data_IF_758219679759
#
_entry.id   IF_758219679759
#
_cell.length_a   1.000
_cell.length_b   1.000
_cell.length_c   1.000
_cell.angle_alpha   90.00
_cell.angle_beta   90.00
_cell.angle_gamma   90.00
#
_symmetry.space_group_name_H-M   'P 1'
#
loop_
_entity.id
_entity.type
_entity.pdbx_description
1 polymer ?
#
# COMPACT_ATOMS: atom_id res chain seq x y z
N UNK A 1 50.54 12.35 -30.89
CA UNK A 1 50.53 13.44 -30.23
C UNK A 1 49.41 14.01 -30.26
N UNK A 2 48.43 14.94 -29.85
CA UNK A 2 49.01 15.50 -28.38
C UNK A 2 47.92 15.20 -27.52
N UNK A 3 47.95 14.14 -26.46
CA UNK A 3 48.71 14.56 -24.89
C UNK A 3 47.45 15.15 -24.06
N UNK A 4 47.65 14.09 -23.13
CA UNK A 4 46.24 14.20 -21.82
C UNK A 4 47.40 15.64 -21.08
N UNK A 5 46.30 16.40 -20.39
CA UNK A 5 46.74 17.21 -19.55
C UNK A 5 45.67 17.61 -18.33
N UNK A 6 45.63 16.68 -16.98
CA UNK A 6 44.65 17.33 -15.68
C UNK A 6 46.02 17.47 -14.82
N UNK A 7 45.82 18.25 -13.47
CA UNK A 7 45.09 19.42 -13.68
C UNK A 7 46.16 20.61 -12.67
N UNK A 8 45.17 21.44 -12.22
CA UNK A 8 45.59 22.86 -11.39
C UNK A 8 45.17 23.39 -9.98
N UNK A 9 45.85 23.53 -9.16
CA UNK A 9 45.25 23.70 -7.61
C UNK A 9 46.26 24.59 -7.22
N UNK A 10 45.66 25.60 -6.57
CA UNK A 10 45.63 26.39 -5.03
C UNK A 10 44.72 26.94 -4.50
N UNK A 11 45.03 26.35 -3.36
CA UNK A 11 45.95 27.28 -1.93
C UNK A 11 45.04 28.70 -1.62
N UNK A 12 44.02 28.34 -0.81
CA UNK A 12 43.95 28.43 0.40
C UNK A 12 44.57 29.72 1.25
N UNK A 13 43.68 30.32 1.85
CA UNK A 13 44.65 31.45 3.10
C UNK A 13 43.68 31.38 4.19
N UNK A 14 44.12 31.08 5.27
CA UNK A 14 43.08 31.05 6.56
C UNK A 14 43.22 32.30 7.70
N UNK A 15 42.01 32.53 8.49
CA UNK A 15 42.15 33.59 9.66
C UNK A 15 41.33 32.87 10.46
N UNK A 16 42.14 32.60 11.67
CA UNK A 16 41.49 32.94 13.06
C UNK A 16 42.74 33.32 14.27
N UNK A 17 42.49 33.09 15.55
CA UNK A 17 41.62 33.77 16.48
C UNK A 17 41.40 34.66 17.45
N UNK A 18 40.39 34.66 18.07
CA UNK A 18 40.68 35.37 19.23
C UNK A 18 39.92 34.21 20.76
N UNK A 19 40.57 34.50 22.00
CA UNK A 19 40.32 33.83 23.02
C UNK A 19 40.03 34.39 24.70
N UNK A 20 39.20 33.93 25.31
CA UNK A 20 39.14 34.09 27.10
C UNK A 20 37.82 33.38 27.31
N UNK A 21 37.66 32.40 27.94
CA UNK A 21 38.71 32.38 29.26
C UNK A 21 37.92 32.95 30.64
N UNK A 22 37.41 33.13 31.85
CA UNK A 22 37.76 31.85 32.64
C UNK A 22 36.29 31.69 33.31
N UNK A 23 35.94 30.65 34.69
CA UNK A 23 36.59 29.79 35.06
C UNK A 23 35.94 28.26 35.77
N UNK A 24 35.56 28.01 36.94
CA UNK A 24 35.06 26.65 37.56
C UNK A 24 34.67 26.56 38.63
N UNK A 25 33.91 25.34 38.83
CA UNK A 25 33.55 24.86 39.95
C UNK A 25 32.81 24.92 41.34
N UNK A 26 32.31 24.40 42.33
CA UNK A 26 31.66 22.63 41.64
C UNK A 26 30.78 22.29 43.08
N UNK A 27 29.45 21.43 43.05
CA UNK A 27 29.40 20.79 44.54
C UNK A 27 27.94 20.97 45.40
N UNK A 28 27.02 20.16 45.38
CA UNK A 28 26.72 18.97 45.52
C UNK A 28 24.92 18.40 45.94
N UNK A 29 24.65 17.53 46.45
CA UNK A 29 23.65 16.49 45.95
C UNK A 29 22.54 15.96 46.76
N UNK A 30 21.30 15.78 45.93
CA UNK A 30 20.37 14.28 46.72
C UNK A 30 19.02 15.12 47.43
N UNK A 31 18.05 15.29 47.86
CA UNK A 31 17.76 13.13 47.50
C UNK A 31 16.66 12.85 46.82
N UNK A 32 16.12 11.33 46.87
CA UNK A 32 15.05 10.54 46.23
C UNK A 32 14.01 10.57 46.87
N UNK A 33 12.25 10.34 46.08
CA UNK A 33 11.58 10.27 47.05
C UNK A 33 11.37 8.65 46.68
N UNK A 34 10.90 8.05 47.86
CA UNK A 34 10.37 6.43 47.81
C UNK A 34 9.53 5.94 47.33
N UNK A 35 9.42 4.71 47.09
CA UNK A 35 8.14 3.60 47.14
C UNK A 35 7.02 3.43 48.31
N UNK A 36 6.17 3.46 48.14
CA UNK A 36 4.86 2.88 49.66
C UNK A 36 4.97 1.49 48.95
N UNK A 37 4.97 0.92 50.45
CA UNK A 37 4.88 -0.40 50.86
C UNK A 37 3.14 -0.79 50.96
N UNK A 38 2.66 -1.58 50.92
CA UNK A 38 1.15 -1.82 51.83
C UNK A 38 1.63 -2.65 52.58
N UNK A 39 0.87 -2.46 54.17
CA UNK A 39 0.50 -3.51 55.02
C UNK A 39 0.28 -4.57 55.37
N UNK A 40 1.21 -5.59 55.97
CA UNK A 40 0.19 -6.84 56.09
C UNK A 40 -0.83 -6.66 57.07
N UNK A 41 -1.98 -7.97 56.61
CA UNK A 41 -2.97 -8.09 58.14
C UNK A 41 -2.53 -9.15 58.99
N UNK A 42 -2.77 -8.85 60.41
CA UNK A 42 -2.44 -9.60 61.22
C UNK A 42 -3.65 -10.29 61.67
N UNK A 43 -3.44 -11.19 62.28
CA UNK A 43 -4.92 -12.52 62.38
C UNK A 43 -5.45 -12.38 63.77
N UNK A 44 -6.63 -12.70 63.32
CA UNK A 44 -7.61 -13.40 65.06
C UNK A 44 -9.25 -13.91 64.00
N UNK A 45 -8.89 -15.47 64.82
CA UNK A 45 -9.95 -16.53 64.54
C UNK A 45 -11.03 -16.12 65.56
N UNK A 46 -11.72 -17.39 65.24
CA UNK A 46 -13.24 -17.81 66.47
C UNK A 46 -14.13 -17.01 66.18
N UNK A 47 -14.85 -16.94 64.81
CA UNK A 47 -16.23 -16.51 64.97
C UNK A 47 -17.41 -17.48 64.11
N UNK A 48 -16.47 -18.96 64.70
CA UNK A 48 -17.28 -20.20 63.71
C UNK A 48 -18.74 -20.60 64.51
N UNK A 49 -19.46 -20.10 63.86
CA UNK A 49 -20.94 -19.98 63.88
C UNK A 49 -21.68 -21.18 64.57
N UNK A 50 -22.96 -21.58 65.67
CA UNK A 50 -23.27 -22.74 65.66
C UNK A 50 -24.25 -22.55 65.09
N UNK A 51 -24.57 -23.59 64.06
CA UNK A 51 -25.34 -24.31 63.12
C UNK A 51 -26.41 -25.19 63.17
N UNK A 52 -27.57 -24.84 63.28
CA UNK A 52 -28.60 -25.95 64.76
C UNK A 52 -28.39 -27.58 63.20
N UNK A 53 -29.22 -28.21 63.55
CA UNK A 53 -29.02 -29.36 62.92
C UNK A 53 -30.24 -29.37 61.30
N UNK A 54 -31.22 -28.53 61.63
CA UNK A 54 -32.17 -28.56 61.11
C UNK A 54 -32.05 -28.23 59.23
N UNK A 55 -30.86 -26.46 59.72
CA UNK A 55 -30.19 -25.95 58.85
C UNK A 55 -29.11 -26.61 58.26
N UNK A 56 -28.50 -27.43 59.02
CA UNK A 56 -26.99 -28.56 58.13
C UNK A 56 -28.14 -30.04 57.35
N UNK A 57 -29.33 -30.12 57.91
CA UNK A 57 -29.86 -31.58 56.90
C UNK A 57 -30.16 -30.46 55.83
N UNK A 58 -31.08 -29.17 55.66
CA UNK A 58 -31.48 -28.66 54.88
C UNK A 58 -30.08 -28.42 53.30
N UNK A 59 -29.20 -27.36 54.47
CA UNK A 59 -27.81 -27.64 53.26
C UNK A 59 -27.40 -28.57 52.48
N UNK A 60 -27.04 -30.26 53.57
CA UNK A 60 -27.05 -31.27 52.84
C UNK A 60 -28.31 -32.00 51.60
N UNK A 61 -29.16 -31.36 51.89
CA UNK A 61 -30.61 -32.15 50.69
C UNK A 61 -30.47 -31.64 49.56
N UNK A 62 -29.99 -29.58 49.77
CA UNK A 62 -29.86 -28.55 48.50
C UNK A 62 -28.27 -28.68 47.91
N UNK A 63 -27.50 -29.38 48.31
CA UNK A 63 -25.89 -28.95 47.97
C UNK A 63 -25.45 -27.88 48.06
N UNK A 64 -25.81 -26.86 49.13
CA UNK A 64 -25.36 -25.63 49.74
C UNK A 64 -24.35 -25.84 50.76
N UNK A 65 -22.77 -24.85 50.38
CA UNK A 65 -21.72 -25.14 51.31
C UNK A 65 -22.24 -23.84 52.30
N UNK A 66 -22.27 -24.42 53.35
CA UNK A 66 -22.98 -23.62 54.58
C UNK A 66 -21.60 -22.25 54.83
N UNK A 67 -20.41 -22.28 54.37
CA UNK A 67 -19.32 -21.74 54.92
C UNK A 67 -19.30 -20.24 53.71
N UNK A 68 -20.24 -20.28 52.78
CA UNK A 68 -20.67 -19.44 51.79
C UNK A 68 -21.74 -18.89 51.83
N UNK A 69 -22.19 -19.26 53.01
CA UNK A 69 -23.79 -18.47 53.39
C UNK A 69 -23.34 -17.69 54.47
N UNK A 70 -23.79 -16.38 54.24
CA UNK A 70 -24.07 -15.51 55.05
C UNK A 70 -25.15 -15.42 55.77
N UNK A 71 -24.82 -15.45 57.32
CA UNK A 71 -26.38 -15.65 58.28
C UNK A 71 -26.77 -14.40 58.45
N UNK A 72 -28.23 -14.55 58.45
CA UNK A 72 -29.25 -13.56 58.67
C UNK A 72 -29.73 -13.09 60.04
N UNK A 73 -29.77 -14.39 60.47
CA UNK A 73 -29.98 -14.20 62.02
C UNK A 73 -29.57 -14.07 63.20
N UNK A 74 -30.20 -12.95 64.19
CA UNK A 74 -29.37 -12.65 65.69
C UNK A 74 -27.83 -13.22 65.84
N UNK A 75 -26.57 -12.75 65.90
CA UNK A 75 -25.67 -13.22 65.78
C UNK A 75 -25.09 -13.69 64.75
N UNK A 76 -25.19 -13.53 63.29
CA UNK A 76 -24.64 -14.03 62.36
C UNK A 76 -24.98 -15.39 62.23
N UNK A 77 -25.88 -16.13 62.71
CA UNK A 77 -26.81 -17.31 62.58
C UNK A 77 -27.51 -17.68 61.22
N UNK A 78 -27.10 -18.61 60.58
CA UNK A 78 -27.55 -19.03 59.27
C UNK A 78 -29.42 -19.93 59.63
N UNK A 79 -29.87 -19.03 59.02
CA UNK A 79 -31.36 -19.87 59.08
C UNK A 79 -32.18 -20.54 57.80
N UNK A 80 -33.22 -20.92 57.62
CA UNK A 80 -33.64 -21.86 56.33
C UNK A 80 -34.12 -20.62 55.23
N UNK A 81 -34.25 -19.69 55.39
CA UNK A 81 -34.60 -18.75 54.36
C UNK A 81 -32.57 -18.56 53.73
N UNK A 82 -31.70 -18.70 54.51
CA UNK A 82 -30.46 -18.43 54.02
C UNK A 82 -30.14 -19.29 53.22
N UNK A 83 -30.21 -20.43 53.79
CA UNK A 83 -30.00 -21.57 53.02
C UNK A 83 -30.58 -21.85 51.75
N UNK A 84 -31.92 -21.55 51.47
CA UNK A 84 -33.47 -22.02 50.25
C UNK A 84 -32.64 -20.49 49.32
N UNK A 85 -32.15 -19.66 49.42
CA UNK A 85 -32.07 -18.43 49.03
C UNK A 85 -30.76 -18.42 47.98
N UNK A 86 -29.30 -19.43 49.06
CA UNK A 86 -28.42 -19.93 48.19
C UNK A 86 -28.26 -20.77 47.29
N UNK A 87 -29.24 -22.09 47.71
CA UNK A 87 -29.79 -23.08 46.98
C UNK A 87 -30.42 -22.39 45.62
N UNK A 88 -31.57 -21.54 45.80
CA UNK A 88 -32.04 -21.09 44.31
C UNK A 88 -30.85 -19.79 43.52
N UNK A 89 -30.08 -19.47 44.54
CA UNK A 89 -29.35 -18.80 43.49
C UNK A 89 -27.92 -19.88 43.07
N UNK A 90 -27.81 -20.66 43.77
CA UNK A 90 -26.86 -21.52 42.72
C UNK A 90 -27.41 -22.47 41.79
N UNK A 91 -28.98 -22.82 41.49
CA UNK A 91 -29.88 -23.18 40.43
C UNK A 91 -29.63 -22.08 39.29
N UNK A 92 -29.81 -20.83 39.98
CA UNK A 92 -29.91 -19.81 38.91
C UNK A 92 -28.31 -19.71 38.08
N UNK A 93 -27.39 -19.86 39.09
CA UNK A 93 -25.83 -19.72 38.48
C UNK A 93 -25.84 -20.81 37.64
N UNK A 94 -26.12 -22.10 37.35
CA UNK A 94 -26.66 -23.42 36.48
C UNK A 94 -26.97 -23.28 35.34
N UNK A 95 -28.13 -22.40 34.92
CA UNK A 95 -28.49 -22.14 33.89
C UNK A 95 -28.02 -20.97 33.23
N UNK A 96 -27.22 -20.09 33.45
CA UNK A 96 -26.23 -19.68 32.62
C UNK A 96 -25.58 -20.19 31.61
N UNK A 97 -25.35 -19.99 30.07
CA UNK A 97 -23.97 -20.51 29.34
C UNK A 97 -23.25 -19.75 29.53
N UNK A 98 -21.94 -20.91 29.64
CA UNK A 98 -21.10 -20.14 29.69
C UNK A 98 -20.34 -19.47 28.74
N UNK A 99 -19.62 -18.55 29.08
CA UNK A 99 -18.58 -17.68 28.28
C UNK A 99 -17.88 -18.12 27.34
N UNK A 100 -17.80 -18.41 26.15
CA UNK A 100 -17.19 -18.98 25.06
C UNK A 100 -15.41 -18.40 24.83
N UNK A 101 -14.79 -19.08 25.49
CA UNK A 101 -13.48 -19.18 25.33
C UNK A 101 -13.19 -18.54 23.80
N UNK A 102 -12.83 -17.17 23.79
CA UNK A 102 -11.76 -16.66 22.56
C UNK A 102 -10.86 -17.12 21.62
N UNK A 103 -10.65 -17.62 20.96
CA UNK A 103 -9.99 -18.70 19.74
C UNK A 103 -8.79 -17.57 20.31
N UNK A 104 -7.09 -18.39 21.35
CA UNK A 104 -6.49 -17.61 20.88
C UNK A 104 -5.64 -17.36 19.37
N UNK A 105 -4.97 -16.01 19.39
CA UNK A 105 -4.77 -15.99 17.47
C UNK A 105 -3.88 -17.29 17.21
N UNK A 106 -4.29 -17.98 16.15
CA UNK A 106 -3.57 -18.68 15.55
C UNK A 106 -1.64 -18.13 14.64
N UNK A 107 -1.21 -18.92 15.78
CA UNK A 107 0.30 -18.50 14.90
C UNK A 107 -0.09 -19.16 13.42
N UNK A 108 0.87 -17.89 12.29
CA UNK A 108 0.52 -18.31 10.58
C UNK A 108 1.14 -19.09 10.27
N UNK A 109 0.34 -21.06 9.77
CA UNK A 109 0.77 -21.57 9.60
C UNK A 109 1.45 -21.42 8.21
N UNK A 110 2.67 -22.18 8.44
CA UNK A 110 4.09 -22.29 7.89
C UNK A 110 3.07 -22.56 6.15
N UNK A 111 3.96 -21.73 5.59
CA UNK A 111 3.51 -21.42 3.97
C UNK A 111 3.83 -22.93 2.92
N UNK A 112 2.56 -23.56 2.48
CA UNK A 112 2.52 -24.70 1.77
C UNK A 112 4.00 -24.60 0.67
N UNK A 113 4.98 -25.15 0.78
CA UNK A 113 5.32 -25.41 -0.46
C UNK A 113 5.31 -25.23 -2.07
N UNK A 114 5.72 -24.62 -2.40
CA UNK A 114 5.34 -24.32 -4.26
C UNK A 114 5.32 -25.03 -4.81
N UNK A 115 3.97 -25.68 -5.49
CA UNK A 115 4.10 -26.82 -6.56
C UNK A 115 5.42 -26.65 -7.60
N UNK A 116 6.14 -27.14 -7.79
CA UNK A 116 6.92 -27.10 -9.02
C UNK A 116 6.04 -27.73 -10.22
N UNK A 117 6.21 -26.14 -11.23
CA UNK A 117 5.27 -26.13 -12.40
C UNK A 117 5.59 -27.17 -13.62
N UNK A 118 4.46 -27.54 -13.59
CA UNK A 118 4.00 -28.90 -14.47
C UNK A 118 4.33 -28.54 -16.42
N UNK A 119 5.01 -29.20 -16.89
CA UNK A 119 5.11 -29.03 -18.34
C UNK A 119 3.90 -29.07 -18.74
N UNK A 120 3.95 -27.47 -19.83
CA UNK A 120 2.54 -27.31 -20.92
C UNK A 120 2.57 -28.62 -21.80
N UNK A 121 1.27 -28.53 -22.45
CA UNK A 121 0.69 -29.76 -23.30
C UNK A 121 1.09 -29.28 -24.74
N UNK A 122 1.58 -28.14 -24.61
CA UNK A 122 2.19 -27.14 -26.00
C UNK A 122 3.19 -27.72 -26.19
N UNK A 123 4.05 -28.10 -25.27
CA UNK A 123 5.65 -28.97 -25.40
C UNK A 123 5.73 -29.54 -26.38
N UNK A 124 6.30 -28.99 -27.47
CA UNK A 124 6.83 -29.75 -28.81
C UNK A 124 5.80 -29.68 -29.72
N UNK A 125 4.43 -28.72 -29.74
CA UNK A 125 3.39 -28.63 -30.88
C UNK A 125 3.74 -27.42 -31.74
N UNK A 126 3.49 -27.60 -33.28
CA UNK A 126 3.49 -26.52 -33.96
C UNK A 126 2.01 -25.90 -34.18
N UNK A 127 1.66 -24.48 -33.85
CA UNK A 127 0.14 -23.64 -33.82
C UNK A 127 0.64 -22.66 -35.14
N UNK A 128 -0.40 -22.14 -35.56
CA UNK A 128 -0.75 -21.55 -36.84
C UNK A 128 -1.17 -20.15 -35.62
N UNK A 129 -0.21 -18.96 -36.35
CA UNK A 129 -0.59 -17.78 -35.26
C UNK A 129 -1.77 -17.11 -36.02
N UNK A 130 -2.56 -16.73 -34.90
CA UNK A 130 -4.06 -16.04 -35.13
C UNK A 130 -3.90 -14.52 -35.50
N UNK A 131 -5.10 -13.86 -36.75
CA UNK A 131 -4.71 -12.88 -37.69
C UNK A 131 -4.32 -11.93 -36.43
N UNK A 132 -4.92 -11.66 -34.98
CA UNK A 132 -4.67 -10.32 -34.40
C UNK A 132 -3.10 -10.89 -34.11
N UNK A 133 -2.66 -12.22 -33.56
CA UNK A 133 -1.27 -11.78 -32.86
C UNK A 133 -0.13 -11.64 -34.14
N UNK A 134 -0.43 -12.28 -35.54
CA UNK A 134 -0.22 -11.57 -36.81
C UNK A 134 -0.23 -10.30 -36.83
N UNK A 135 -1.03 -9.14 -36.59
CA UNK A 135 -1.24 -8.17 -36.64
C UNK A 135 -0.40 -7.47 -35.46
N UNK A 136 -0.55 -7.87 -34.00
CA UNK A 136 0.51 -7.59 -33.08
C UNK A 136 1.86 -7.45 -33.13
N UNK A 137 2.62 -8.88 -33.61
CA UNK A 137 4.02 -9.00 -33.86
C UNK A 137 4.31 -8.07 -35.43
N UNK A 138 3.87 -7.78 -36.57
CA UNK A 138 3.94 -6.34 -37.54
C UNK A 138 3.98 -4.97 -36.77
N UNK A 139 2.96 -4.90 -35.88
CA UNK A 139 2.56 -3.42 -35.74
C UNK A 139 3.88 -3.20 -34.02
N UNK A 140 4.27 -4.50 -33.50
CA UNK A 140 5.33 -4.15 -32.79
C UNK A 140 6.99 -3.74 -32.92
N UNK A 141 6.84 -4.86 -34.41
CA UNK A 141 8.33 -5.15 -35.09
C UNK A 141 8.59 -3.40 -35.94
N UNK A 142 7.24 -3.01 -36.86
CA UNK A 142 7.18 -2.01 -37.52
C UNK A 142 7.62 -0.51 -35.97
N UNK A 143 7.50 -0.71 -35.27
CA UNK A 143 7.62 0.48 -34.19
C UNK A 143 9.01 0.47 -33.60
N UNK A 144 9.15 -0.82 -33.37
CA UNK A 144 11.01 -1.07 -33.05
C UNK A 144 12.23 -0.57 -34.55
N UNK A 145 11.36 -0.95 -35.66
CA UNK A 145 12.30 -0.32 -36.70
C UNK A 145 12.03 1.31 -37.38
N UNK A 146 11.21 1.70 -36.63
CA UNK A 146 10.87 3.38 -36.88
C UNK A 146 11.45 4.44 -35.79
N UNK A 147 11.35 4.16 -34.39
CA UNK A 147 11.22 4.52 -33.73
C UNK A 147 13.04 4.44 -32.72
N UNK A 148 13.75 5.29 -32.69
CA UNK A 148 15.03 5.52 -31.65
C UNK A 148 14.36 5.41 -30.42
N UNK A 149 13.94 3.94 -29.84
CA UNK A 149 13.39 4.12 -28.70
C UNK A 149 14.83 4.06 -27.06
N UNK A 150 14.34 4.90 -26.86
CA UNK A 150 15.03 4.46 -24.86
C UNK A 150 14.14 4.69 -23.85
N UNK A 151 14.69 4.38 -22.59
CA UNK A 151 13.72 3.75 -21.74
C UNK A 151 14.59 4.61 -20.29
N UNK A 152 14.16 5.33 -19.82
CA UNK A 152 14.84 6.42 -18.67
C UNK A 152 13.69 5.78 -17.39
N UNK A 153 14.16 5.60 -16.08
CA UNK A 153 13.78 4.73 -15.31
C UNK A 153 14.10 5.38 -14.08
N UNK A 154 13.49 5.70 -13.27
CA UNK A 154 13.13 6.21 -11.97
C UNK A 154 12.68 5.46 -10.91
N UNK A 155 13.20 5.85 -8.95
CA UNK A 155 12.61 5.60 -8.13
C UNK A 155 11.37 6.61 -7.58
N UNK A 156 10.61 5.93 -6.96
CA UNK A 156 9.30 7.03 -6.61
C UNK A 156 8.77 6.19 -5.01
N UNK A 157 8.76 7.25 -4.09
CA UNK A 157 8.03 6.96 -2.74
C UNK A 157 6.75 6.80 -2.47
N UNK A 158 6.01 5.85 -3.14
CA UNK A 158 4.36 5.80 -2.60
C UNK A 158 4.42 5.52 -1.57
N UNK A 159 4.73 5.99 -0.12
CA UNK A 159 4.36 5.39 1.08
C UNK A 159 2.92 6.22 1.80
N UNK A 160 3.21 7.44 1.32
CA UNK A 160 2.14 8.52 1.52
C UNK A 160 1.02 7.99 0.95
N UNK A 161 0.47 7.69 -0.44
CA UNK A 161 -0.89 6.56 -1.39
C UNK A 161 -0.51 5.47 -0.29
N UNK A 162 -0.25 4.76 0.04
CA UNK A 162 -0.06 3.38 0.40
C UNK A 162 -0.94 3.56 1.94
N UNK A 163 -0.41 4.79 2.85
CA UNK A 163 -1.31 4.82 3.93
C UNK A 163 -2.73 5.15 3.62
N UNK A 164 -2.96 6.34 2.79
CA UNK A 164 -4.24 6.89 2.15
C UNK A 164 -5.16 5.88 1.11
N UNK A 165 -4.43 5.18 0.57
CA UNK A 165 -5.04 3.57 0.71
C UNK A 165 -5.27 2.75 1.15
N UNK A 166 -5.02 2.54 1.92
CA UNK A 166 -5.54 1.88 3.76
C UNK A 166 -6.35 2.46 4.31
N UNK A 167 -6.56 3.66 4.57
CA UNK A 167 -7.15 4.41 5.14
C UNK A 167 -8.80 4.44 4.87
N UNK A 168 -8.49 4.74 3.40
CA UNK A 168 -9.91 4.95 2.21
C UNK A 168 -10.50 4.40 1.35
N UNK A 169 -9.39 2.72 1.40
CA UNK A 169 -10.31 1.91 0.68
C UNK A 169 -11.82 1.51 0.81
N UNK A 170 -11.94 1.48 1.88
CA UNK A 170 -13.61 0.34 2.24
C UNK A 170 -14.54 2.09 1.59
N UNK A 171 -14.54 3.15 2.24
CA UNK A 171 -15.61 4.25 1.71
C UNK A 171 -15.27 4.62 0.57
N UNK A 172 -14.29 4.39 -0.34
CA UNK A 172 -13.82 4.54 -1.55
C UNK A 172 -15.05 3.66 -2.52
N UNK A 173 -14.62 2.47 -1.90
CA UNK A 173 -15.00 1.14 -2.34
C UNK A 173 -16.82 1.56 -2.38
N UNK A 174 -17.19 1.97 -1.16
CA UNK A 174 -19.08 2.38 -0.86
C UNK A 174 -19.40 3.27 -1.72
N UNK A 175 -18.30 4.41 -2.12
CA UNK A 175 -18.76 6.10 -3.15
C UNK A 175 -18.57 5.13 -4.46
N UNK A 176 -17.78 4.61 -4.62
CA UNK A 176 -17.24 4.31 -6.11
C UNK A 176 -17.70 3.31 -6.91
N UNK A 177 -17.66 2.22 -5.86
CA UNK A 177 -18.43 0.99 -6.80
C UNK A 177 -17.31 -0.18 -7.00
N UNK A 178 -16.06 0.18 -7.11
CA UNK A 178 -14.87 0.16 -7.43
C UNK A 178 -13.61 -0.51 -6.41
N UNK A 179 -12.40 -1.10 -6.55
CA UNK A 179 -11.51 -1.04 -5.15
C UNK A 179 -10.01 -0.11 -5.76
N UNK A 180 -10.10 0.63 -4.66
CA UNK A 180 -8.93 1.16 -4.87
C UNK A 180 -7.60 0.95 -4.62
N UNK A 181 -6.91 0.53 -6.28
CA UNK A 181 -5.92 0.17 -6.20
C UNK A 181 -4.64 1.34 -6.48
N UNK A 182 -3.59 1.15 -6.87
CA UNK A 182 -2.04 2.32 -7.15
C UNK A 182 -2.64 2.28 -8.56
N UNK A 183 -3.05 2.05 -9.16
CA UNK A 183 -3.05 2.14 -11.02
C UNK A 183 -3.68 3.52 -11.11
N UNK A 184 -4.85 4.16 -10.30
CA UNK A 184 -5.34 5.32 -10.81
C UNK A 184 -4.45 6.32 -10.49
N UNK A 185 -3.77 6.01 -8.78
CA UNK A 185 -3.32 7.16 -8.82
C UNK A 185 -1.76 7.48 -9.78
N UNK A 186 -1.33 6.46 -10.72
CA UNK A 186 -0.30 6.82 -11.70
C UNK A 186 -0.68 7.03 -12.42
N UNK A 187 -1.63 6.66 -13.11
CA UNK A 187 -2.29 7.38 -14.01
C UNK A 187 -3.17 8.91 -14.68
N UNK A 188 -3.94 9.33 -13.18
CA UNK A 188 -3.63 10.48 -12.94
C UNK A 188 -2.15 11.33 -12.20
N UNK A 189 -1.24 11.31 -11.94
CA UNK A 189 -0.18 11.88 -11.70
C UNK A 189 0.61 11.72 -13.51
N UNK A 190 0.27 10.91 -14.27
CA UNK A 190 0.89 11.00 -15.55
C UNK A 190 0.27 12.00 -16.35
N UNK A 191 -1.70 11.60 -16.47
CA UNK A 191 -1.84 12.97 -17.00
C UNK A 191 -1.91 13.99 -16.60
N UNK A 192 -1.97 14.30 -15.39
CA UNK A 192 -1.84 15.80 -14.99
C UNK A 192 -0.26 16.32 -15.68
N UNK A 193 1.19 15.48 -15.65
CA UNK A 193 2.24 15.62 -16.08
C UNK A 193 2.33 15.74 -17.91
N UNK A 194 1.57 14.57 -18.26
CA UNK A 194 1.22 15.35 -20.13
C UNK A 194 0.93 16.70 -20.46
N UNK A 195 -0.53 17.12 -19.55
CA UNK A 195 -0.87 18.71 -20.09
C UNK A 195 0.38 19.48 -19.40
N UNK A 196 1.37 19.10 -18.63
CA UNK A 196 2.63 19.97 -18.27
C UNK A 196 3.77 19.88 -19.46
N UNK A 197 3.86 18.81 -19.71
CA UNK A 197 4.76 18.21 -20.81
C UNK A 197 4.33 17.65 -22.29
N UNK A 198 3.53 18.63 -22.77
CA UNK A 198 2.93 17.63 -23.85
C UNK A 198 3.41 17.37 -25.27
N UNK A 199 5.13 17.46 -25.23
CA UNK A 199 5.93 16.65 -25.57
C UNK A 199 6.41 15.15 -25.62
N UNK A 200 5.75 14.79 -24.34
CA UNK A 200 5.49 13.57 -23.86
C UNK A 200 4.35 12.82 -24.78
N UNK A 201 3.12 13.81 -24.90
CA UNK A 201 1.57 13.04 -25.39
C UNK A 201 1.89 13.13 -26.73
N UNK A 202 2.76 14.13 -27.26
CA UNK A 202 2.72 14.66 -29.19
C UNK A 202 2.97 13.04 -29.83
N UNK A 203 3.05 13.29 -30.87
CA UNK A 203 3.54 12.18 -32.06
C UNK A 203 4.05 13.01 -33.43
N UNK A 204 4.95 12.47 -33.96
CA UNK A 204 5.87 12.66 -35.00
C UNK A 204 5.40 12.04 -35.98
N UNK A 205 4.69 13.20 -37.19
CA UNK A 205 5.02 12.43 -39.05
C UNK A 205 6.75 12.81 -39.58
N UNK A 206 7.44 12.09 -39.36
CA UNK A 206 8.75 12.20 -39.90
C UNK A 206 8.48 12.60 -41.42
N UNK A 207 7.74 11.80 -42.42
CA UNK A 207 7.56 11.90 -44.22
C UNK A 207 6.82 13.03 -44.13
N UNK A 208 5.98 13.60 -43.61
CA UNK A 208 5.14 14.99 -43.23
C UNK A 208 6.05 16.08 -42.86
N UNK A 209 7.02 15.17 -42.47
CA UNK A 209 7.99 16.73 -41.24
C UNK A 209 7.03 17.17 -40.30
N UNK A 210 6.10 16.53 -39.82
CA UNK A 210 5.38 17.61 -38.46
C UNK A 210 5.34 16.61 -37.13
N UNK A 211 4.90 17.49 -36.08
CA UNK A 211 4.50 16.99 -34.91
C UNK A 211 2.97 17.39 -34.62
N UNK A 212 2.31 16.44 -34.21
CA UNK A 212 1.10 16.81 -33.79
C UNK A 212 1.03 16.75 -32.45
N UNK A 213 0.15 17.75 -31.65
CA UNK A 213 0.13 17.64 -29.86
C UNK A 213 -1.14 17.67 -30.10
N UNK A 214 -2.14 16.46 -30.03
CA UNK A 214 -3.35 16.28 -29.06
C UNK A 214 -3.85 17.63 -28.51
N UNK A 215 -5.18 17.70 -28.88
CA UNK A 215 -6.22 18.04 -27.99
C UNK A 215 -6.86 17.82 -26.56
N UNK A 216 -6.25 16.42 -26.34
CA UNK A 216 -6.39 15.71 -24.92
C UNK A 216 -6.09 14.81 -24.58
N UNK A 217 -5.59 14.20 -23.48
CA UNK A 217 -5.07 13.15 -22.98
C UNK A 217 -5.53 11.75 -23.05
N UNK A 218 -5.69 11.19 -24.44
CA UNK A 218 -6.13 9.62 -24.28
C UNK A 218 -5.17 8.22 -23.96
N UNK A 219 -5.54 8.34 -22.87
CA UNK A 219 -5.05 7.22 -21.80
C UNK A 219 -4.96 5.60 -21.90
N UNK A 220 -3.88 5.08 -23.13
CA UNK A 220 -3.95 3.27 -23.09
C UNK A 220 -3.94 3.32 -21.98
N UNK A 221 -4.82 1.92 -21.32
CA UNK A 221 -4.21 0.79 -20.46
C UNK A 221 -3.80 -0.59 -20.74
N UNK A 222 -2.86 -1.00 -20.81
CA UNK A 222 -2.56 -2.54 -20.51
C UNK A 222 -3.56 -3.08 -20.04
N UNK A 223 -4.29 -4.12 -20.47
CA UNK A 223 -4.83 -5.35 -19.83
C UNK A 223 -4.61 -6.65 -20.50
N UNK A 224 -4.09 -7.60 -19.64
CA UNK A 224 -4.06 -8.93 -20.25
C UNK A 224 -5.41 -10.09 -20.43
N UNK A 225 -5.11 -10.25 -20.64
CA UNK A 225 -6.11 -11.37 -21.16
C UNK A 225 -5.80 -13.15 -21.78
N UNK A 226 -6.84 -13.49 -21.60
CA UNK A 226 -6.46 -15.01 -22.32
C UNK A 226 -6.04 -15.16 -23.62
N UNK A 227 -6.49 -13.96 -24.44
CA UNK A 227 -6.37 -13.98 -25.64
C UNK A 227 -5.23 -13.18 -26.09
N UNK A 228 -4.49 -12.42 -25.41
CA UNK A 228 -3.41 -11.45 -25.33
C UNK A 228 -3.66 -10.56 -24.70
N UNK A 229 -2.30 -9.27 -24.69
CA UNK A 229 -2.68 -8.41 -24.05
C UNK A 229 -3.72 -7.19 -24.99
N UNK A 230 -4.48 -6.57 -24.61
CA UNK A 230 -4.80 -5.36 -25.30
C UNK A 230 -5.05 -4.26 -24.57
N UNK A 231 -5.01 -2.71 -25.21
CA UNK A 231 -4.98 -1.65 -24.88
C UNK A 231 -6.35 -0.86 -24.97
N UNK A 232 -7.36 -0.94 -23.97
CA UNK A 232 -8.33 -0.22 -23.88
C UNK A 232 -8.36 1.21 -23.88
N UNK A 233 -8.78 1.93 -24.20
CA UNK A 233 -8.50 3.50 -24.01
C UNK A 233 -9.99 4.56 -23.31
N UNK A 234 -8.83 5.06 -22.69
CA UNK A 234 -10.19 6.48 -21.92
C UNK A 234 -9.51 7.61 -22.55
N UNK A 235 -10.28 8.06 -23.16
CA UNK A 235 -10.42 9.40 -23.85
C UNK A 235 -10.70 10.19 -22.78
N UNK A 236 -10.25 11.31 -23.18
CA UNK A 236 -10.42 12.31 -22.21
C UNK A 236 -10.21 12.31 -20.99
N UNK A 237 -8.90 11.40 -20.24
CA UNK A 237 -8.11 11.02 -19.12
C UNK A 237 -8.32 12.27 -18.59
N UNK A 238 -7.88 13.58 -19.36
CA UNK A 238 -7.43 15.13 -18.72
C UNK A 238 -8.67 15.57 -17.81
N UNK A 239 -9.59 15.39 -18.69
CA UNK A 239 -10.92 16.03 -17.70
C UNK A 239 -11.45 15.03 -16.26
N UNK A 240 -10.78 13.33 -15.46
CA UNK A 240 -10.85 12.99 -14.76
C UNK A 240 -9.80 13.05 -13.74
N UNK A 241 -10.74 13.28 -12.73
CA UNK A 241 -10.40 12.67 -11.40
C UNK A 241 -10.00 11.70 -11.11
N UNK A 242 -9.17 11.41 -9.58
CA UNK A 242 -8.55 9.40 -9.50
C UNK A 242 -10.01 9.03 -9.02
N UNK A 243 -10.98 9.34 -8.59
CA UNK A 243 -12.90 9.05 -9.01
C UNK A 243 -13.39 8.57 -9.81
N UNK A 244 -12.94 9.63 -11.37
CA UNK A 244 -13.74 8.82 -12.08
C UNK A 244 -12.42 7.63 -13.14
N UNK A 245 -11.05 8.29 -13.03
CA UNK A 245 -9.85 7.00 -13.53
C UNK A 245 -10.20 5.69 -13.05
N UNK A 246 -10.35 5.78 -11.61
CA UNK A 246 -10.45 4.17 -10.82
C UNK A 246 -12.06 3.51 -11.59
N UNK A 247 -12.86 4.25 -12.12
CA UNK A 247 -14.17 3.90 -12.39
C UNK A 247 -13.78 2.97 -13.63
N UNK A 248 -13.22 4.35 -14.58
CA UNK A 248 -12.84 3.37 -16.62
C UNK A 248 -11.93 2.56 -16.39
N UNK A 249 -10.70 2.98 -15.46
CA UNK A 249 -9.88 1.94 -15.36
C UNK A 249 -10.79 0.40 -15.18
N UNK A 250 -11.60 0.21 -14.60
CA UNK A 250 -11.98 -0.57 -13.87
C UNK A 250 -13.16 -1.47 -14.85
N UNK A 251 -14.01 -0.46 -15.04
CA UNK A 251 -14.91 -0.95 -16.31
C UNK A 251 -14.10 -1.33 -17.52
N UNK A 252 -13.50 -0.89 -18.57
CA UNK A 252 -12.68 -1.06 -19.29
C UNK A 252 -11.39 -1.84 -19.04
N UNK A 253 -11.29 -2.28 -18.11
CA UNK A 253 -10.81 -3.89 -17.64
C UNK A 253 -11.22 -5.04 -17.68
N UNK A 254 -12.44 -4.58 -17.06
CA UNK A 254 -13.38 -6.19 -16.92
C UNK A 254 -14.15 -6.06 -18.54
N UNK A 255 -14.64 -5.46 -19.25
CA UNK A 255 -14.82 -5.17 -20.66
C UNK A 255 -13.82 -5.54 -21.84
N UNK A 256 -12.70 -5.40 -21.39
CA UNK A 256 -11.68 -5.74 -22.26
C UNK A 256 -12.14 -7.19 -22.04
N UNK A 257 -11.54 -8.18 -20.73
CA UNK A 257 -11.45 -9.32 -20.31
C UNK A 257 -12.83 -10.45 -20.29
N UNK A 258 -13.70 -9.80 -20.35
CA UNK A 258 -15.17 -10.10 -20.76
C UNK A 258 -15.45 -10.11 -22.67
N UNK A 259 -14.76 -9.29 -23.13
CA UNK A 259 -14.77 -8.89 -24.98
C UNK A 259 -15.81 -8.20 -24.99
N UNK A 260 -16.82 -7.63 -24.64
CA UNK A 260 -17.21 -6.73 -24.30
C UNK A 260 -16.85 -4.96 -24.15
N UNK A 261 -15.40 -4.69 -25.14
CA UNK A 261 -14.93 -4.07 -25.54
C UNK A 261 -15.40 -3.37 -26.88
N UNK A 262 -15.26 -1.86 -27.34
CA UNK A 262 -15.89 -1.75 -28.57
C UNK A 262 -14.51 -1.62 -29.71
N UNK A 263 -14.23 -1.32 -31.05
CA UNK A 263 -13.37 -1.22 -31.46
C UNK A 263 -12.70 0.35 -31.54
N UNK A 264 -13.69 1.40 -30.94
CA UNK A 264 -13.41 2.95 -31.01
C UNK A 264 -12.99 2.66 -29.91
N UNK A 265 -13.15 2.24 -28.56
CA UNK A 265 -12.59 2.08 -27.20
C UNK A 265 -10.91 1.00 -27.24
N UNK A 266 -10.44 0.58 -28.36
CA UNK A 266 -9.07 0.18 -28.91
C UNK A 266 -8.19 1.10 -29.26
N UNK A 267 -8.80 1.96 -29.60
CA UNK A 267 -7.78 3.05 -30.52
C UNK A 267 -7.86 4.48 -30.58
N UNK A 268 -7.01 5.64 -30.41
CA UNK A 268 -6.78 6.67 -30.41
C UNK A 268 -5.77 7.29 -29.12
N UNK A 269 -5.68 6.51 -28.82
CA UNK A 269 -4.53 6.24 -27.36
C UNK A 269 -3.18 7.06 -27.50
N UNK A 270 -3.31 8.07 -27.03
CA UNK A 270 -2.08 9.18 -27.35
C UNK A 270 -0.40 9.14 -26.49
N UNK A 271 -0.91 8.37 -25.21
CA UNK A 271 0.07 7.73 -24.17
C UNK A 271 -0.73 6.30 -23.82
N UNK A 272 0.00 5.21 -23.12
CA UNK A 272 -0.32 4.48 -22.88
C UNK A 272 0.51 4.12 -21.74
N UNK A 273 -0.78 3.61 -20.22
CA UNK A 273 0.19 3.07 -19.31
C UNK A 273 0.37 1.58 -19.03
N UNK A 274 1.30 1.14 -18.54
CA UNK A 274 1.15 -0.59 -18.31
C UNK A 274 1.83 -0.88 -16.77
N UNK A 275 1.44 -2.11 -16.42
CA UNK A 275 1.28 -2.17 -15.25
C UNK A 275 1.99 -4.02 -15.18
N UNK A 276 2.83 -4.44 -15.75
CA UNK A 276 3.88 -5.36 -15.05
C UNK A 276 4.37 -5.75 -13.49
N UNK A 277 4.53 -4.31 -12.61
CA UNK A 277 4.10 -4.46 -11.32
C UNK A 277 3.14 -5.59 -10.20
N UNK A 278 2.15 -5.33 -10.96
CA UNK A 278 1.08 -6.35 -10.30
C UNK A 278 1.25 -7.88 -10.80
N UNK A 279 2.06 -8.29 -10.94
CA UNK A 279 2.62 -9.56 -11.34
C UNK A 279 4.13 -9.33 -10.43
N UNK A 280 5.00 -8.86 -10.07
CA UNK A 280 5.88 -8.74 -8.84
C UNK A 280 6.96 -8.31 -10.11
N UNK A 281 6.74 -7.90 -11.32
CA UNK A 281 8.21 -6.91 -12.17
C UNK A 281 8.58 -6.01 -11.67
N UNK A 282 9.82 -5.76 -10.87
CA UNK A 282 10.61 -4.42 -10.58
C UNK A 282 10.28 -3.32 -11.52
N UNK A 283 10.64 -3.32 -12.78
CA UNK A 283 10.26 -2.28 -14.00
C UNK A 283 10.15 -3.37 -14.85
N UNK A 284 9.62 -3.08 -16.30
CA UNK A 284 9.89 -3.11 -17.58
C UNK A 284 10.28 -2.34 -18.62
N UNK A 285 10.85 -2.47 -19.68
CA UNK A 285 11.40 -1.56 -20.89
C UNK A 285 10.08 -1.76 -22.16
N UNK A 286 9.19 -0.97 -21.96
CA UNK A 286 7.87 -1.25 -22.76
C UNK A 286 8.06 -0.75 -24.36
N UNK A 287 7.90 -1.75 -25.14
CA UNK A 287 7.90 -0.84 -26.61
C UNK A 287 6.94 -0.61 -26.81
N UNK A 288 6.81 1.16 -27.34
CA UNK A 288 5.89 2.33 -27.42
C UNK A 288 5.19 1.74 -28.36
N UNK A 289 3.69 2.25 -28.78
CA UNK A 289 3.23 1.31 -29.69
C UNK A 289 3.02 2.43 -30.85
N UNK A 290 3.25 2.19 -31.95
CA UNK A 290 3.25 3.72 -32.78
C UNK A 290 1.71 3.59 -33.69
N UNK A 291 1.13 4.71 -33.32
CA UNK A 291 1.97 6.51 -34.07
C UNK A 291 1.86 7.43 -32.18
N UNK A 292 1.61 6.49 -30.70
CA UNK A 292 2.42 6.95 -29.66
C UNK A 292 3.65 7.53 -29.65
N UNK A 293 4.43 8.27 -29.03
CA UNK A 293 5.84 8.71 -28.80
C UNK A 293 6.21 8.17 -27.48
N UNK A 294 5.34 8.15 -26.63
CA UNK A 294 6.07 7.43 -25.08
C UNK A 294 5.03 6.64 -24.61
N UNK A 295 5.53 5.66 -23.61
CA UNK A 295 4.39 4.78 -22.45
C UNK A 295 5.81 4.85 -21.39
N UNK A 296 4.69 4.63 -20.47
CA UNK A 296 4.77 4.50 -18.79
C UNK A 296 4.38 2.96 -18.16
N UNK A 297 5.74 2.21 -18.03
CA UNK A 297 5.88 1.34 -16.83
C UNK A 297 5.84 1.30 -15.70
N UNK A 298 4.21 0.71 -14.68
CA UNK A 298 4.94 0.84 -13.43
C UNK A 298 5.22 -0.13 -12.62
N UNK A 299 6.32 -0.17 -12.00
CA UNK A 299 6.68 -1.22 -11.41
C UNK A 299 5.77 -1.75 -10.18
N UNK A 300 6.45 -3.02 -9.80
CA UNK A 300 5.80 -3.73 -8.16
C UNK A 300 6.00 -2.23 -6.75
N UNK A 301 4.97 -2.39 -6.43
CA UNK A 301 4.95 -1.44 -4.85
C UNK A 301 5.46 -2.44 -3.84
N UNK A 302 7.08 -2.19 -3.59
CA UNK A 302 7.41 -2.80 -2.88
C UNK A 302 7.64 -2.04 -1.17
N UNK A 303 7.73 -3.12 -0.07
CA UNK A 303 8.33 -2.29 1.06
C UNK A 303 9.93 -2.70 0.81
N UNK A 304 10.66 -1.67 0.79
CA UNK A 304 12.08 -1.53 0.94
C UNK A 304 12.39 -0.92 2.11
N UNK A 305 13.52 -1.34 3.03
CA UNK A 305 14.44 0.03 3.81
C UNK A 305 15.51 0.61 2.74
N UNK A 306 14.89 2.61 2.89
CA UNK A 306 15.58 3.28 2.87
C UNK A 306 16.09 4.34 3.55
N UNK A 307 17.40 4.95 2.73
CA UNK A 307 17.54 5.95 4.41
C UNK A 307 16.64 7.12 3.38
N UNK A 308 16.52 8.16 4.46
CA UNK A 308 15.57 9.33 4.18
C UNK A 308 16.09 10.12 5.50
N UNK A 309 16.01 11.51 5.05
CA UNK A 309 16.41 12.75 5.30
C UNK A 309 14.67 13.25 6.41
N UNK A 310 15.08 12.74 8.07
CA UNK A 310 14.11 12.88 8.55
C UNK A 310 14.30 14.56 8.92
N UNK A 311 13.18 15.79 9.66
CA UNK A 311 13.64 16.83 9.97
C UNK A 311 14.19 17.03 10.79
N UNK A 312 14.02 16.18 12.22
CA UNK A 312 14.45 16.42 13.59
C UNK A 312 15.64 15.12 13.77
N UNK A 313 15.40 13.79 13.23
CA UNK A 313 16.65 12.65 13.29
C UNK A 313 17.61 12.59 12.30
N UNK A 314 17.81 13.19 11.14
CA UNK A 314 18.81 13.27 9.97
C UNK A 314 18.59 12.14 8.85
N UNK A 315 19.42 11.60 8.64
CA UNK A 315 19.53 10.67 8.29
C UNK A 315 18.80 9.28 9.24
N UNK A 316 17.65 8.84 8.26
CA UNK A 316 17.17 7.53 9.10
C UNK A 316 16.54 6.57 7.99
N UNK A 317 17.55 5.06 8.18
CA UNK A 317 16.92 3.97 7.50
C UNK A 317 15.19 4.18 8.26
N UNK A 318 14.18 4.06 7.26
CA UNK A 318 13.25 3.59 7.44
C UNK A 318 12.13 2.63 6.09
N UNK A 319 11.36 2.31 6.61
CA UNK A 319 10.45 1.42 5.92
C UNK A 319 9.84 2.30 4.52
N UNK A 320 9.59 2.25 3.23
CA UNK A 320 8.99 2.80 2.50
C UNK A 320 8.64 1.96 1.56
N UNK A 321 7.39 2.25 1.16
CA UNK A 321 6.72 1.67 -0.01
C UNK A 321 7.05 2.16 -1.58
N UNK A 322 7.85 1.59 -2.29
CA UNK A 322 8.57 2.11 -3.51
C UNK A 322 8.15 1.59 -4.45
N UNK A 323 8.44 2.42 -5.53
CA UNK A 323 8.02 2.14 -7.19
C UNK A 323 9.04 2.41 -7.81
N UNK A 324 9.29 1.48 -8.84
CA UNK A 324 9.67 1.88 -10.28
C UNK A 324 9.06 2.49 -11.35
N UNK A 325 9.45 3.30 -11.70
CA UNK A 325 8.48 3.94 -13.20
C UNK A 325 9.55 4.32 -14.02
N UNK A 326 9.58 3.32 -15.08
CA UNK A 326 9.80 3.28 -16.74
C UNK A 326 9.73 4.37 -17.94
N UNK A 327 9.40 5.27 -18.39
CA UNK A 327 9.27 5.82 -19.30
C UNK A 327 9.65 5.30 -20.58
N UNK A 328 9.32 4.83 -21.57
CA UNK A 328 10.15 4.39 -22.72
C UNK A 328 9.29 5.39 -23.85
N UNK A 329 10.27 5.78 -24.40
CA UNK A 329 9.85 7.29 -25.61
C UNK A 329 10.87 6.90 -27.04
N UNK A 330 10.25 7.52 -28.32
CA UNK A 330 11.18 7.83 -29.25
C UNK A 330 11.89 8.95 -29.21
N UNK A 331 13.29 8.57 -28.62
CA UNK A 331 14.23 9.56 -28.90
C UNK A 331 14.73 10.56 -30.00
N UNK A 332 13.87 10.26 -31.18
CA UNK A 332 13.61 11.27 -32.22
C UNK A 332 12.86 12.39 -32.06
N UNK A 333 12.09 12.57 -30.97
CA UNK A 333 10.79 13.24 -30.59
C UNK A 333 11.01 13.98 -29.24
N UNK A 334 11.46 13.24 -28.26
CA UNK A 334 11.74 13.39 -26.60
C UNK A 334 13.04 13.49 -26.61
N UNK A 335 13.36 14.49 -26.05
CA UNK A 335 14.75 14.98 -25.75
C UNK A 335 14.75 14.46 -23.72
N UNK A 336 15.98 13.68 -23.55
CA UNK A 336 16.20 13.04 -22.16
C UNK A 336 16.08 13.75 -21.48
N UNK A 337 16.37 15.45 -21.13
CA UNK A 337 15.62 15.98 -20.12
C UNK A 337 13.95 16.30 -20.11
N UNK A 338 13.27 16.37 -21.14
CA UNK A 338 12.33 16.30 -21.32
C UNK A 338 11.55 14.92 -20.56
N UNK A 339 11.70 14.05 -21.09
CA UNK A 339 11.72 12.77 -20.54
C UNK A 339 11.99 12.69 -18.94
N UNK A 340 13.00 13.18 -18.13
CA UNK A 340 13.36 13.11 -16.74
C UNK A 340 12.13 14.30 -16.33
N UNK A 341 12.33 15.66 -16.83
CA UNK A 341 11.23 16.82 -16.12
C UNK A 341 9.82 16.30 -15.95
N UNK A 342 9.00 14.97 -17.02
CA UNK A 342 7.75 14.55 -16.77
C UNK A 342 8.14 13.56 -15.75
N UNK A 343 8.85 12.89 -16.12
CA UNK A 343 9.33 11.36 -14.73
C UNK A 343 9.05 12.27 -13.35
N UNK A 344 9.94 13.65 -13.30
CA UNK A 344 10.66 14.52 -12.18
C UNK A 344 8.80 14.90 -11.80
N UNK A 345 7.82 15.07 -12.64
CA UNK A 345 6.54 15.92 -11.86
C UNK A 345 5.78 14.89 -11.60
N UNK A 346 6.00 13.55 -12.30
CA UNK A 346 4.76 12.58 -12.04
C UNK A 346 5.70 12.02 -10.65
N UNK A 347 6.84 12.27 -10.39
CA UNK A 347 7.44 11.32 -9.00
C UNK A 347 6.75 12.29 -7.93
N UNK A 348 6.79 13.68 -8.14
CA UNK A 348 6.44 15.07 -7.43
C UNK A 348 5.21 14.91 -6.76
N UNK A 349 3.94 14.88 -8.03
CA UNK A 349 2.59 14.13 -7.76
C UNK A 349 2.54 13.13 -6.60
N UNK A 350 3.11 11.95 -6.72
CA UNK A 350 2.93 10.66 -6.36
C UNK A 350 3.90 10.61 -5.03
N UNK A 351 4.57 11.42 -4.55
CA UNK A 351 5.13 11.68 -3.05
C UNK A 351 5.41 12.48 -2.44
N UNK A 352 4.37 13.68 -3.02
CA UNK A 352 3.69 14.60 -2.06
C UNK A 352 2.57 13.97 -1.59
N UNK A 353 1.86 13.23 -2.11
CA UNK A 353 0.75 12.15 -2.02
C UNK A 353 -0.83 13.42 -1.66
N UNK A 354 -0.77 14.35 -2.01
CA UNK A 354 -1.95 14.85 -1.91
C UNK A 354 -3.35 14.43 -2.77
N UNK A 355 -3.84 13.49 -2.24
CA UNK A 355 -5.03 12.64 -2.77
C UNK A 355 -5.85 13.17 -1.36
N UNK A 356 -6.30 13.73 -0.71
CA UNK A 356 -7.14 13.46 0.70
C UNK A 356 -8.53 13.99 -0.04
N UNK A 357 -8.62 14.96 -0.62
CA UNK A 357 -10.15 15.58 -0.82
C UNK A 357 -10.43 14.67 -2.19
N UNK A 358 -9.79 13.72 -2.58
CA UNK A 358 -10.47 13.00 -3.50
C UNK A 358 -10.97 11.70 -2.93
N UNK A 359 -10.33 11.54 -1.95
CA UNK A 359 -10.38 10.19 -1.20
C UNK A 359 -11.38 10.58 -0.31
N UNK A 360 -11.91 11.65 -0.24
CA UNK A 360 -12.94 12.10 1.41
C UNK A 360 -12.52 12.16 2.32
N UNK A 361 -11.37 12.54 2.65
CA UNK A 361 -10.70 12.29 3.98
C UNK A 361 -10.15 13.73 4.39
#
# INVERSE_FOLDING_TARGET
GLSYNEPAAEAEVAAQPVKAEQAAQPAAPTPTPQRPTAPAPGGGEEAAGYVTPLVRKLASEHGVDLSSVNGTGVGGRIRKQDVLEAAEKAKAAKAAPAPAAQPAAAAPAPAKPAAKPQPSGKRGTTEKLTRIRTAIAKRMQESLHEMAQLTTVIEVDVTRIAKLRAQAKDSFQQRHGVKLSFLPFFALAAVEALQAYPIVNARMDLAAGTITYPDAEHLGIAVDTERGLLVPVIHNAGDLNLGGIAKRVADLAERTRTNKISPDEIAGATFTLTNTGSRGALFDTPIVPSPQSAMLGTGAVVKRPVVVNDPELGEVVAVRSMVYLALSYDHRLIDGADAARFLVAVKERLEAGNFEAELGL
#
